data_IF_580090443785
#
_entry.id   IF_580090443785
#
_cell.length_a   1.000
_cell.length_b   1.000
_cell.length_c   1.000
_cell.angle_alpha   90.00
_cell.angle_beta   90.00
_cell.angle_gamma   90.00
#
_symmetry.space_group_name_H-M   'P 1'
#
loop_
_entity.id
_entity.type
_entity.pdbx_description
1 polymer ?
#
# COMPACT_ATOMS: atom_id res chain seq x y z
N UNK A 1 -54.36 20.90 -1.32
CA UNK A 1 -52.70 21.10 -1.49
C UNK A 1 -52.09 19.34 -1.63
N UNK A 2 -52.98 18.62 -0.71
CA UNK A 2 -51.82 17.05 -0.71
C UNK A 2 -52.15 16.61 -2.13
N UNK A 3 -52.91 16.82 -2.74
CA UNK A 3 -52.89 16.62 -4.38
C UNK A 3 -52.37 17.06 -5.56
N UNK A 4 -52.21 18.12 -4.85
CA UNK A 4 -51.00 19.27 -5.87
C UNK A 4 -49.57 18.83 -5.36
N UNK A 5 -49.36 17.88 -4.32
CA UNK A 5 -48.19 17.39 -3.91
C UNK A 5 -47.07 16.17 -4.70
N UNK A 6 -48.85 15.20 -4.59
CA UNK A 6 -48.63 14.10 -5.29
C UNK A 6 -48.35 13.63 -7.24
N UNK A 7 -49.55 15.39 -7.69
CA UNK A 7 -48.59 15.70 -9.11
C UNK A 7 -47.84 15.86 -9.49
N UNK A 8 -46.95 16.75 -8.47
CA UNK A 8 -45.92 17.07 -8.65
C UNK A 8 -44.59 15.82 -8.59
N UNK A 9 -44.91 14.85 -7.61
CA UNK A 9 -44.08 14.02 -7.39
C UNK A 9 -44.37 13.01 -8.49
N UNK A 10 -45.17 12.76 -9.19
CA UNK A 10 -45.56 11.86 -10.04
C UNK A 10 -44.91 12.19 -11.34
N UNK A 11 -44.53 13.82 -11.64
CA UNK A 11 -44.03 14.66 -12.80
C UNK A 11 -42.36 13.63 -12.72
N UNK A 12 -42.28 14.28 -11.81
CA UNK A 12 -40.41 14.11 -11.21
C UNK A 12 -39.97 12.63 -11.88
N UNK A 13 -40.77 11.99 -11.67
CA UNK A 13 -40.32 10.41 -11.88
C UNK A 13 -40.72 10.18 -13.06
N UNK A 14 -41.83 10.58 -13.55
CA UNK A 14 -41.43 10.26 -15.49
C UNK A 14 -40.66 11.18 -15.93
N UNK A 15 -40.19 12.05 -15.66
CA UNK A 15 -38.72 13.21 -16.34
C UNK A 15 -37.39 11.71 -16.09
N UNK A 16 -37.25 11.20 -15.02
CA UNK A 16 -36.26 10.14 -15.11
C UNK A 16 -36.37 9.03 -15.29
N UNK A 17 -36.99 8.92 -16.35
CA UNK A 17 -36.78 7.43 -17.50
C UNK A 17 -36.05 8.24 -18.69
N UNK A 18 -34.76 8.55 -18.26
CA UNK A 18 -33.49 8.57 -19.11
C UNK A 18 -33.37 7.26 -19.36
N UNK A 19 -32.88 7.00 -20.81
CA UNK A 19 -32.91 5.85 -21.02
C UNK A 19 -31.21 5.33 -20.21
N UNK A 20 -31.42 4.93 -19.07
CA UNK A 20 -30.08 4.45 -18.50
C UNK A 20 -29.59 3.54 -18.89
N UNK A 21 -28.62 3.56 -20.24
CA UNK A 21 -27.61 2.82 -20.42
C UNK A 21 -26.85 2.18 -19.47
N UNK A 22 -27.23 1.08 -18.58
CA UNK A 22 -26.39 0.08 -18.02
C UNK A 22 -25.27 0.26 -17.69
N UNK A 23 -24.36 0.96 -17.03
CA UNK A 23 -23.11 0.82 -17.05
C UNK A 23 -22.29 -0.02 -17.39
N UNK A 24 -22.81 -1.46 -17.47
CA UNK A 24 -22.35 -2.89 -17.50
C UNK A 24 -22.49 -3.16 -18.79
N UNK A 25 -23.39 -2.36 -19.49
CA UNK A 25 -23.56 -2.64 -21.47
C UNK A 25 -22.48 -1.73 -21.96
N UNK A 26 -21.84 -0.53 -21.40
CA UNK A 26 -20.62 -0.21 -21.82
C UNK A 26 -19.69 -0.58 -22.00
N UNK A 27 -19.34 -1.32 -20.34
CA UNK A 27 -18.25 -2.24 -19.58
C UNK A 27 -18.17 -3.87 -20.78
N UNK A 28 -18.98 -3.68 -21.32
CA UNK A 28 -18.74 -5.40 -22.15
C UNK A 28 -18.58 -5.16 -23.59
N UNK A 29 -19.26 -3.61 -24.41
CA UNK A 29 -18.95 -3.10 -25.39
C UNK A 29 -17.38 -2.88 -25.38
N UNK A 30 -16.61 -1.71 -24.67
CA UNK A 30 -15.20 -1.59 -24.42
C UNK A 30 -14.67 -2.92 -23.95
N UNK A 31 -14.69 -3.51 -23.53
CA UNK A 31 -14.14 -5.20 -23.54
C UNK A 31 -13.79 -6.05 -24.77
N UNK A 32 -14.90 -5.75 -25.24
CA UNK A 32 -14.84 -6.35 -26.59
C UNK A 32 -14.16 -4.81 -27.68
N UNK A 33 -13.92 -4.12 -27.64
CA UNK A 33 -12.63 -3.37 -28.02
C UNK A 33 -11.67 -2.99 -27.75
N UNK A 34 -11.55 -3.21 -26.36
CA UNK A 34 -9.47 -3.29 -25.73
C UNK A 34 -9.46 -4.76 -26.12
N UNK A 35 -9.70 -5.40 -26.29
CA UNK A 35 -9.45 -6.52 -26.79
C UNK A 35 -9.02 -6.87 -28.52
N UNK A 36 -9.59 -6.20 -29.36
CA UNK A 36 -9.52 -5.68 -30.57
C UNK A 36 -7.90 -4.58 -30.85
N UNK A 37 -8.18 -3.90 -30.08
CA UNK A 37 -7.21 -2.60 -29.99
C UNK A 37 -5.83 -2.71 -28.49
N UNK A 38 -5.28 -3.68 -29.78
CA UNK A 38 -3.93 -3.63 -28.80
C UNK A 38 -3.36 -2.43 -27.73
N UNK A 39 -3.29 -2.54 -26.64
CA UNK A 39 -2.41 -1.70 -25.84
C UNK A 39 -1.84 -0.61 -26.26
N UNK A 40 -2.57 0.68 -26.99
CA UNK A 40 -1.42 1.58 -27.33
C UNK A 40 -0.75 2.24 -25.51
N UNK A 41 0.54 1.55 -26.22
CA UNK A 41 1.35 1.90 -25.47
C UNK A 41 1.52 3.31 -25.01
N UNK A 42 1.81 3.48 -23.67
CA UNK A 42 1.95 5.03 -23.37
C UNK A 42 3.32 5.43 -24.05
N UNK A 43 3.15 6.68 -24.69
CA UNK A 43 4.15 7.00 -25.67
C UNK A 43 5.55 6.85 -24.77
N UNK A 44 6.61 6.21 -26.38
CA UNK A 44 7.50 6.21 -25.77
C UNK A 44 8.77 6.55 -25.16
N UNK A 45 8.37 7.68 -24.09
CA UNK A 45 9.33 7.44 -23.07
C UNK A 45 9.70 6.64 -22.21
N UNK A 46 10.53 6.27 -22.25
CA UNK A 46 11.33 5.01 -21.70
C UNK A 46 11.09 4.92 -20.29
N UNK A 47 9.99 3.72 -20.57
CA UNK A 47 9.96 3.07 -19.61
C UNK A 47 11.61 2.04 -19.02
N UNK A 48 11.92 2.90 -19.07
CA UNK A 48 13.31 2.03 -18.19
C UNK A 48 13.05 2.20 -16.75
N UNK A 49 12.70 1.33 -16.31
CA UNK A 49 12.49 1.39 -14.88
C UNK A 49 13.92 1.82 -14.05
N UNK A 50 13.68 3.05 -13.52
CA UNK A 50 14.56 3.54 -13.08
C UNK A 50 14.88 2.66 -12.10
N UNK A 51 16.10 1.62 -12.20
CA UNK A 51 16.15 1.04 -11.02
C UNK A 51 16.50 1.19 -9.75
N UNK A 52 17.41 2.48 -9.97
CA UNK A 52 16.94 3.36 -8.29
C UNK A 52 15.54 3.58 -7.84
N UNK A 53 14.76 3.35 -8.10
CA UNK A 53 13.27 3.35 -7.39
C UNK A 53 13.26 1.97 -6.73
N UNK A 54 13.74 1.30 -8.17
CA UNK A 54 13.61 -0.74 -7.43
C UNK A 54 14.26 -1.00 -6.39
N UNK A 55 15.57 -0.40 -6.30
CA UNK A 55 17.02 -0.38 -5.31
C UNK A 55 16.56 0.93 -4.33
N UNK A 56 15.27 1.46 -4.37
CA UNK A 56 14.84 2.50 -2.81
C UNK A 56 15.22 1.60 -1.78
N UNK A 57 15.46 2.15 -0.70
CA UNK A 57 15.06 2.12 0.44
C UNK A 57 13.90 1.37 1.04
N UNK A 58 12.99 1.82 0.43
CA UNK A 58 11.59 0.90 0.77
C UNK A 58 11.42 -0.46 0.12
N UNK A 59 12.12 -0.64 -0.93
CA UNK A 59 12.12 -1.90 -1.04
C UNK A 59 12.91 -2.85 -0.42
N UNK A 60 14.23 -2.52 0.29
CA UNK A 60 15.07 -3.13 0.82
C UNK A 60 14.43 -3.24 2.26
N UNK A 61 13.94 -2.27 3.25
CA UNK A 61 12.98 -2.69 4.41
C UNK A 61 12.38 -3.53 3.89
N UNK A 62 11.03 -3.46 3.02
CA UNK A 62 10.23 -4.32 3.05
C UNK A 62 10.06 -6.45 2.83
N UNK A 63 12.00 -5.80 1.80
CA UNK A 63 12.53 -7.54 1.61
C UNK A 63 13.32 -7.86 3.08
N UNK A 64 13.66 -7.23 3.57
CA UNK A 64 14.48 -7.50 5.34
C UNK A 64 13.19 -8.04 5.98
N UNK A 65 12.18 -7.56 5.52
CA UNK A 65 10.69 -7.29 6.70
C UNK A 65 10.44 -8.49 6.09
N UNK A 66 10.02 -9.16 4.78
CA UNK A 66 9.66 -10.49 4.34
C UNK A 66 10.48 -11.46 5.18
N UNK A 67 11.76 -11.04 4.66
CA UNK A 67 12.90 -12.06 5.03
C UNK A 67 12.93 -12.60 6.27
N UNK A 68 13.13 -11.66 7.24
CA UNK A 68 12.78 -11.99 8.98
C UNK A 68 10.94 -12.74 9.03
N UNK A 69 10.34 -12.49 8.27
CA UNK A 69 9.11 -13.18 8.64
C UNK A 69 8.92 -14.64 8.11
N UNK A 70 9.42 -14.68 6.97
CA UNK A 70 9.92 -16.22 6.41
C UNK A 70 10.91 -16.78 7.02
N UNK A 71 12.20 -16.26 7.88
CA UNK A 71 12.90 -17.31 8.69
C UNK A 71 11.65 -17.44 10.13
N UNK A 72 10.86 -16.47 10.50
CA UNK A 72 9.98 -16.76 11.63
C UNK A 72 9.44 -17.96 11.69
N UNK A 73 8.40 -17.81 10.25
CA UNK A 73 7.61 -19.09 9.75
C UNK A 73 8.25 -20.01 9.61
N UNK A 74 9.61 -20.54 8.81
CA UNK A 74 10.49 -21.28 9.08
C UNK A 74 10.64 -21.67 10.19
N UNK A 75 11.52 -21.02 11.51
CA UNK A 75 11.23 -21.33 12.68
C UNK A 75 10.15 -22.40 13.67
N UNK A 76 8.90 -21.30 13.24
CA UNK A 76 7.80 -21.78 14.15
C UNK A 76 7.38 -22.96 13.68
N UNK A 77 7.87 -23.68 11.99
CA UNK A 77 7.81 -25.15 11.86
C UNK A 77 8.67 -26.34 11.74
N UNK A 78 9.85 -25.58 12.52
CA UNK A 78 10.90 -25.93 13.05
C UNK A 78 11.12 -26.79 14.69
N UNK A 79 10.01 -25.86 15.26
CA UNK A 79 9.78 -25.95 16.66
C UNK A 79 8.36 -26.73 16.78
N UNK A 80 7.56 -27.58 16.10
CA UNK A 80 6.34 -28.06 16.55
C UNK A 80 6.95 -29.35 16.31
N UNK A 81 6.27 -30.09 17.36
CA UNK A 81 6.17 -31.70 18.03
C UNK A 81 5.80 -32.30 16.64
N UNK A 82 6.47 -33.42 16.58
CA UNK A 82 6.64 -34.57 15.11
C UNK A 82 5.33 -35.09 15.05
N UNK A 83 5.00 -34.87 13.83
CA UNK A 83 3.17 -35.69 14.24
C UNK A 83 2.97 -37.03 14.86
N UNK A 84 2.24 -37.19 15.63
CA UNK A 84 2.22 -38.51 16.56
C UNK A 84 1.16 -39.34 15.94
N UNK A 85 0.48 -38.64 14.59
CA UNK A 85 -0.80 -39.55 13.76
C UNK A 85 -0.56 -39.61 12.55
N UNK A 86 -1.31 -40.06 11.90
CA UNK A 86 -1.23 -39.85 10.29
C UNK A 86 -1.84 -38.39 9.50
N UNK A 87 -3.12 -39.06 10.54
CA UNK A 87 -4.37 -37.77 9.49
C UNK A 87 -3.37 -36.00 10.44
N UNK A 88 -2.64 -36.14 11.52
CA UNK A 88 -1.75 -34.68 11.50
C UNK A 88 -0.32 -34.71 10.76
N UNK A 89 0.05 -35.92 10.15
CA UNK A 89 0.72 -35.90 9.09
C UNK A 89 0.50 -35.17 7.66
N UNK A 90 -0.80 -35.64 7.25
CA UNK A 90 -1.32 -34.91 6.07
C UNK A 90 -1.85 -33.78 6.20
N UNK A 91 -2.14 -33.47 7.68
CA UNK A 91 -2.37 -32.17 7.66
C UNK A 91 -1.12 -30.72 7.76
N UNK A 92 -0.18 -31.17 8.05
CA UNK A 92 1.06 -30.91 8.01
C UNK A 92 2.07 -31.75 7.36
N UNK A 93 2.55 -31.59 6.07
CA UNK A 93 3.28 -32.22 5.21
C UNK A 93 4.50 -31.74 5.32
N UNK A 94 4.56 -30.27 5.40
CA UNK A 94 5.94 -30.24 6.19
C UNK A 94 6.84 -30.34 7.16
N UNK A 95 5.90 -30.45 8.09
CA UNK A 95 6.40 -30.54 9.35
C UNK A 95 6.86 -32.16 9.52
N UNK A 96 5.71 -32.96 8.98
CA UNK A 96 6.48 -34.83 8.90
C UNK A 96 7.82 -35.05 8.05
N UNK A 97 7.94 -33.76 6.94
CA UNK A 97 9.18 -33.77 5.59
C UNK A 97 10.49 -33.55 7.35
N UNK A 98 10.07 -32.42 7.63
CA UNK A 98 11.37 -31.98 8.39
C UNK A 98 11.76 -32.79 9.34
N UNK A 99 10.61 -33.60 10.44
CA UNK A 99 10.53 -34.20 11.16
C UNK A 99 11.28 -35.67 11.09
N UNK A 100 11.00 -36.04 9.87
CA UNK A 100 11.26 -37.40 9.33
C UNK A 100 13.06 -37.23 8.96
N UNK A 101 13.34 -36.26 8.48
CA UNK A 101 14.52 -35.86 7.71
C UNK A 101 15.87 -35.25 8.48
N UNK A 102 15.31 -34.96 9.86
CA UNK A 102 16.24 -34.29 10.62
C UNK A 102 15.95 -34.66 12.03
N UNK A 103 17.07 -35.39 12.85
CA UNK A 103 17.54 -35.34 14.11
C UNK A 103 16.87 -34.66 15.04
N UNK A 104 16.34 -34.60 16.01
CA UNK A 104 15.79 -33.76 16.91
C UNK A 104 16.67 -32.67 17.46
N UNK A 105 18.45 -33.38 17.88
CA UNK A 105 19.22 -32.23 18.03
C UNK A 105 19.86 -31.47 16.71
N UNK A 106 19.33 -31.51 15.95
CA UNK A 106 19.77 -30.97 14.50
C UNK A 106 19.05 -30.01 14.69
N UNK A 107 17.19 -30.50 14.65
CA UNK A 107 16.22 -29.43 14.56
C UNK A 107 16.60 -28.32 15.69
N UNK A 108 16.47 -28.92 17.14
CA UNK A 108 17.02 -27.71 18.11
C UNK A 108 18.12 -26.45 17.17
N UNK A 109 18.72 -27.20 16.92
CA UNK A 109 20.49 -26.46 16.26
C UNK A 109 19.83 -25.54 15.57
N UNK A 110 19.27 -26.12 14.35
CA UNK A 110 18.81 -25.28 13.04
C UNK A 110 17.71 -24.09 14.04
N UNK A 111 16.63 -24.16 14.51
CA UNK A 111 15.60 -23.76 15.41
C UNK A 111 16.38 -22.23 15.93
N UNK A 112 18.00 -22.82 16.91
CA UNK A 112 17.83 -21.49 17.44
C UNK A 112 18.78 -20.54 16.36
N UNK A 113 19.37 -21.18 15.72
CA UNK A 113 20.15 -20.42 14.32
C UNK A 113 19.17 -19.32 13.54
N UNK A 114 17.97 -19.75 13.41
CA UNK A 114 16.77 -19.33 13.08
C UNK A 114 16.38 -18.01 13.32
N UNK A 115 15.76 -18.24 14.50
CA UNK A 115 16.20 -17.28 15.82
C UNK A 115 17.20 -15.98 15.83
N UNK A 116 18.22 -16.59 15.93
CA UNK A 116 19.34 -15.49 15.63
C UNK A 116 19.73 -14.78 14.41
N UNK A 117 19.24 -15.43 13.41
CA UNK A 117 19.37 -14.79 12.05
C UNK A 117 18.09 -13.75 11.90
N UNK A 118 16.93 -14.27 12.21
CA UNK A 118 15.80 -13.95 12.25
C UNK A 118 16.20 -12.58 13.20
N UNK A 119 16.36 -11.98 14.26
CA UNK A 119 16.33 -11.18 15.40
C UNK A 119 17.86 -10.18 14.95
N UNK A 120 18.95 -11.15 14.10
CA UNK A 120 19.69 -10.26 13.17
C UNK A 120 19.35 -9.53 12.52
N UNK A 121 18.29 -10.10 11.27
CA UNK A 121 17.59 -9.06 10.38
C UNK A 121 16.63 -8.08 11.16
N UNK A 122 16.44 -8.38 11.75
CA UNK A 122 15.32 -7.36 12.41
C UNK A 122 15.89 -5.97 13.17
N UNK A 123 17.04 -6.12 14.07
CA UNK A 123 18.15 -5.55 14.36
C UNK A 123 18.75 -4.72 13.72
N UNK A 124 19.52 -5.01 12.40
CA UNK A 124 19.91 -4.80 11.28
C UNK A 124 19.30 -3.39 10.22
N UNK A 125 17.54 -3.94 10.12
CA UNK A 125 17.09 -3.09 9.85
C UNK A 125 16.75 -2.16 10.83
N UNK A 126 16.62 -2.27 12.35
CA UNK A 126 16.03 -1.19 13.00
C UNK A 126 16.98 0.25 12.86
N UNK A 127 18.93 -0.43 13.10
CA UNK A 127 19.77 0.15 13.00
C UNK A 127 19.92 1.02 12.11
N UNK A 128 19.38 0.76 10.78
CA UNK A 128 19.30 1.51 9.57
C UNK A 128 18.31 2.43 9.64
N UNK A 129 17.00 1.99 9.39
CA UNK A 129 16.09 2.83 10.11
C UNK A 129 16.61 4.20 10.56
N UNK A 130 16.88 3.56 11.94
CA UNK A 130 17.65 4.75 13.18
C UNK A 130 18.56 5.65 12.60
N UNK A 131 19.18 4.73 12.53
CA UNK A 131 20.81 6.17 11.62
C UNK A 131 19.98 7.11 10.38
N UNK A 132 18.92 6.51 9.18
CA UNK A 132 18.21 7.03 8.26
C UNK A 132 17.78 8.61 8.80
N UNK A 133 17.16 7.74 9.99
CA UNK A 133 16.04 9.10 10.40
C UNK A 133 16.99 10.21 11.60
N UNK A 134 18.09 9.61 12.11
CA UNK A 134 18.88 10.65 12.65
C UNK A 134 20.19 11.45 11.62
N UNK A 135 19.98 11.12 10.56
CA UNK A 135 20.97 11.25 9.66
C UNK A 135 19.68 12.36 9.04
N UNK A 136 19.01 12.44 8.00
CA UNK A 136 17.60 12.50 7.79
C UNK A 136 17.15 14.02 8.75
N UNK A 137 16.80 13.68 9.79
CA UNK A 137 16.57 14.33 10.96
C UNK A 137 17.45 15.72 10.88
N UNK A 138 18.90 14.97 11.38
CA UNK A 138 19.87 16.33 11.27
C UNK A 138 20.15 17.25 10.19
N UNK A 139 20.04 16.59 8.77
CA UNK A 139 19.69 17.42 7.51
C UNK A 139 18.66 18.36 7.02
N UNK A 140 17.21 17.76 8.04
CA UNK A 140 15.93 18.79 7.79
C UNK A 140 16.09 19.82 9.12
N UNK A 141 16.84 19.44 10.57
CA UNK A 141 17.17 20.38 11.17
C UNK A 141 18.43 21.32 10.60
N UNK A 142 19.83 20.96 10.04
CA UNK A 142 20.37 21.82 9.14
C UNK A 142 19.68 22.87 8.31
N UNK A 143 19.11 22.28 7.54
CA UNK A 143 18.00 23.18 6.50
C UNK A 143 17.44 23.77 6.98
N UNK A 144 16.27 24.02 7.93
CA UNK A 144 15.60 24.50 8.63
C UNK A 144 16.62 25.54 9.01
N UNK A 145 17.47 25.29 9.88
CA UNK A 145 18.82 26.66 10.30
C UNK A 145 19.40 27.20 9.44
N UNK A 146 18.99 27.20 8.13
CA UNK A 146 19.69 27.73 7.11
C UNK A 146 17.91 28.79 5.89
N UNK A 147 16.86 28.63 6.13
CA UNK A 147 15.73 28.74 5.41
C UNK A 147 15.37 30.04 5.76
N UNK A 148 15.26 30.71 5.07
CA UNK A 148 14.38 32.24 4.67
C UNK A 148 13.29 32.36 4.65
N UNK A 149 12.63 33.59 5.49
CA UNK A 149 11.18 33.37 5.82
C UNK A 149 10.14 33.45 4.69
N UNK A 150 10.43 33.24 3.30
CA UNK A 150 9.76 33.67 2.20
C UNK A 150 9.31 32.70 0.90
N UNK A 151 8.85 31.66 1.10
CA UNK A 151 7.92 31.01 0.61
C UNK A 151 6.53 30.49 1.00
N UNK A 152 5.60 31.49 0.85
CA UNK A 152 4.20 31.07 0.90
C UNK A 152 3.52 29.73 0.00
N UNK A 153 2.96 28.85 0.76
CA UNK A 153 2.73 27.37 0.10
C UNK A 153 1.30 28.21 -0.79
N UNK A 154 1.69 28.07 -2.21
CA UNK A 154 1.13 28.37 -3.53
C UNK A 154 -0.81 27.47 -3.19
N UNK A 155 -1.24 27.52 -3.09
CA UNK A 155 -3.02 27.23 -3.59
C UNK A 155 -3.12 25.53 -2.90
N UNK A 156 -2.67 24.88 -1.85
CA UNK A 156 -2.97 23.53 -1.11
C UNK A 156 -4.14 24.02 -0.60
N UNK A 157 -4.93 22.98 -0.31
CA UNK A 157 -6.64 23.27 0.15
C UNK A 157 -6.06 22.80 2.01
N UNK A 158 -6.68 23.85 2.47
CA UNK A 158 -6.17 23.49 3.96
C UNK A 158 -6.71 22.41 4.61
N UNK A 159 -7.37 21.72 4.43
CA UNK A 159 -7.83 20.13 4.62
C UNK A 159 -6.11 19.07 4.14
N UNK A 160 -5.97 19.31 3.42
CA UNK A 160 -4.79 18.41 2.42
C UNK A 160 -3.09 18.40 3.32
N UNK A 161 -3.54 20.23 3.80
CA UNK A 161 -2.78 20.40 4.62
C UNK A 161 -1.90 19.89 6.02
N UNK A 162 -3.96 19.36 6.58
CA UNK A 162 -3.47 18.97 8.24
C UNK A 162 -3.07 17.40 7.71
N UNK A 163 -3.95 16.93 6.52
CA UNK A 163 -3.96 15.37 6.61
C UNK A 163 -2.25 15.09 6.56
N UNK A 164 -1.37 15.75 5.69
CA UNK A 164 -0.16 15.89 6.07
C UNK A 164 0.82 16.39 6.93
N UNK A 165 0.60 16.74 7.61
CA UNK A 165 0.89 16.98 9.20
C UNK A 165 0.16 15.85 9.96
N UNK A 166 -0.67 14.90 10.02
CA UNK A 166 -1.09 14.16 10.91
C UNK A 166 -0.37 13.12 10.07
N UNK A 167 -0.13 12.81 8.99
CA UNK A 167 1.02 11.73 8.33
C UNK A 167 2.16 11.88 9.25
N UNK A 168 2.85 13.24 8.78
CA UNK A 168 3.73 13.56 9.43
C UNK A 168 4.04 13.01 11.23
N UNK A 169 2.94 13.70 11.81
CA UNK A 169 3.18 12.98 13.37
C UNK A 169 3.14 11.33 13.45
N UNK A 170 2.32 10.46 12.56
CA UNK A 170 2.54 9.27 12.28
C UNK A 170 3.54 9.15 12.38
N UNK A 171 4.09 9.23 11.21
CA UNK A 171 5.42 8.96 10.87
C UNK A 171 6.77 8.87 11.94
N UNK A 172 6.61 10.35 12.52
CA UNK A 172 7.16 10.59 14.06
C UNK A 172 7.39 9.63 14.75
N UNK A 173 5.89 9.18 15.28
CA UNK A 173 5.68 8.26 16.47
C UNK A 173 6.15 6.52 16.11
N UNK A 174 6.10 6.50 14.72
CA UNK A 174 6.57 5.45 14.25
C UNK A 174 8.31 5.09 14.24
N UNK A 175 9.07 6.10 14.18
CA UNK A 175 10.20 6.03 14.14
C UNK A 175 10.64 5.77 15.42
N UNK A 176 9.62 6.85 16.34
CA UNK A 176 10.38 6.83 17.68
C UNK A 176 10.08 5.66 18.26
N UNK A 177 9.10 4.62 17.94
CA UNK A 177 8.84 3.92 18.23
C UNK A 177 9.66 2.68 18.01
N UNK A 178 10.36 2.24 17.04
CA UNK A 178 11.84 1.78 16.28
C UNK A 178 12.92 2.19 17.23
N UNK A 179 12.78 3.55 17.43
CA UNK A 179 13.95 3.97 18.36
C UNK A 179 14.04 3.32 19.61
N UNK A 180 12.78 3.14 20.26
CA UNK A 180 12.71 2.81 21.57
C UNK A 180 12.78 1.50 21.57
N UNK A 181 12.44 0.21 20.84
CA UNK A 181 13.07 -1.07 20.33
C UNK A 181 14.68 -1.30 20.35
N UNK A 182 14.92 -0.50 19.10
CA UNK A 182 16.60 0.10 18.76
C UNK A 182 17.53 0.09 20.25
N UNK A 183 17.08 1.11 21.01
CA UNK A 183 17.43 1.23 22.34
C UNK A 183 17.19 0.17 23.26
N UNK A 184 16.34 -0.58 23.77
CA UNK A 184 16.31 -1.90 24.24
C UNK A 184 16.88 -2.53 23.61
N UNK A 185 17.24 -3.25 22.27
CA UNK A 185 18.26 -4.07 21.89
C UNK A 185 19.38 -3.71 21.99
N UNK A 186 20.04 -2.28 22.50
CA UNK A 186 21.38 -2.03 22.72
C UNK A 186 22.15 -2.30 23.72
N UNK A 187 20.47 -1.89 25.10
CA UNK A 187 20.54 -1.79 26.33
C UNK A 187 21.46 -3.61 26.48
N UNK A 188 21.57 -4.61 25.78
CA UNK A 188 21.76 -5.99 25.91
C UNK A 188 20.29 -6.15 26.84
N UNK A 189 18.95 -6.12 26.70
CA UNK A 189 17.92 -6.90 27.06
C UNK A 189 16.79 -7.74 25.96
N UNK A 190 17.62 -7.33 24.78
CA UNK A 190 17.03 -8.53 23.75
C UNK A 190 17.02 -10.27 23.27
N UNK A 191 16.41 -10.78 22.66
CA UNK A 191 16.62 -12.33 22.43
C UNK A 191 17.85 -12.61 21.68
N UNK A 192 18.90 -11.43 21.23
CA UNK A 192 19.72 -11.68 20.73
C UNK A 192 20.77 -12.18 21.30
N UNK A 193 21.18 -11.22 22.65
CA UNK A 193 22.08 -11.20 23.73
C UNK A 193 22.17 -12.55 24.48
N UNK A 194 20.87 -13.07 24.62
CA UNK A 194 20.53 -13.78 24.78
C UNK A 194 20.90 -15.39 24.72
N UNK A 195 20.43 -15.18 22.94
CA UNK A 195 21.06 -16.41 22.31
C UNK A 195 22.41 -16.50 21.90
N UNK A 196 23.31 -15.58 21.71
CA UNK A 196 24.22 -15.51 21.55
C UNK A 196 25.60 -15.81 23.13
N UNK A 197 24.99 -16.33 24.14
CA UNK A 197 24.96 -16.49 25.43
C UNK A 197 25.83 -15.42 26.31
N UNK A 198 25.53 -14.26 26.09
CA UNK A 198 25.86 -13.09 27.12
C UNK A 198 25.43 -13.17 28.46
N UNK A 199 24.21 -13.98 28.51
CA UNK A 199 23.55 -13.68 29.56
C UNK A 199 23.00 -15.45 30.07
N UNK A 200 23.89 -16.30 30.81
CA UNK A 200 23.84 -17.24 32.03
C UNK A 200 22.60 -17.16 32.71
N UNK A 201 21.56 -17.33 32.57
CA UNK A 201 20.09 -18.33 32.91
C UNK A 201 19.49 -19.11 32.40
N UNK A 202 19.30 -20.14 33.27
CA UNK A 202 18.67 -21.81 33.47
C UNK A 202 17.10 -21.80 32.52
N UNK A 203 17.14 -22.72 31.63
CA UNK A 203 16.32 -23.55 31.19
C UNK A 203 14.75 -23.39 31.59
N UNK A 204 14.82 -22.34 31.12
CA UNK A 204 13.42 -22.04 30.38
C UNK A 204 13.47 -21.43 28.75
N UNK A 205 12.59 -21.92 28.14
CA UNK A 205 12.43 -21.87 26.41
C UNK A 205 11.52 -20.18 26.90
N UNK A 206 13.29 -19.27 25.59
CA UNK A 206 13.04 -17.77 25.56
C UNK A 206 12.09 -17.41 25.35
N UNK A 207 10.71 -17.13 26.49
CA UNK A 207 10.02 -16.30 26.04
C UNK A 207 10.32 -15.05 26.14
N UNK A 208 9.85 -14.01 25.18
CA UNK A 208 10.09 -12.88 24.52
C UNK A 208 9.38 -12.08 25.52
N UNK A 209 9.77 -11.60 26.75
CA UNK A 209 8.83 -11.00 27.75
C UNK A 209 9.37 -9.41 27.66
N UNK A 210 8.89 -8.61 26.71
CA UNK A 210 9.26 -6.90 26.79
C UNK A 210 9.14 -6.53 28.25
N UNK A 211 10.01 -5.55 28.28
CA UNK A 211 10.18 -4.89 29.18
C UNK A 211 10.45 -3.72 29.63
N UNK A 212 9.67 -3.00 30.35
CA UNK A 212 10.27 -0.83 30.10
C UNK A 212 9.93 -0.68 28.93
N UNK A 213 11.27 -0.22 28.16
CA UNK A 213 11.20 0.67 27.00
C UNK A 213 10.45 -0.39 25.57
N UNK A 214 10.79 -1.48 25.28
CA UNK A 214 10.10 -2.02 24.52
C UNK A 214 8.19 -2.14 24.54
N UNK A 215 7.97 -1.41 25.79
CA UNK A 215 6.49 -1.65 25.91
C UNK A 215 5.79 -0.04 25.39
N UNK A 216 6.72 0.94 25.81
CA UNK A 216 6.64 2.22 25.26
C UNK A 216 6.44 2.33 23.76
N UNK A 217 7.66 1.67 23.00
CA UNK A 217 7.62 1.41 21.49
C UNK A 217 5.90 0.93 21.06
N UNK A 218 6.10 -0.65 21.66
CA UNK A 218 4.88 -1.37 21.22
C UNK A 218 3.11 0.11 21.36
N UNK A 219 3.21 0.84 22.54
CA UNK A 219 2.07 2.07 22.19
C UNK A 219 2.36 2.95 21.49
N UNK A 220 3.61 3.43 21.39
CA UNK A 220 4.10 4.55 20.42
C UNK A 220 3.41 3.79 18.50
N UNK A 221 3.68 2.71 18.67
CA UNK A 221 3.38 1.82 17.46
C UNK A 221 1.42 1.93 17.34
N UNK A 222 1.20 1.18 18.21
CA UNK A 222 -0.24 1.72 17.74
C UNK A 222 -1.07 2.78 17.82
N UNK A 223 -0.40 3.82 18.06
CA UNK A 223 -0.90 5.26 18.21
C UNK A 223 -0.23 5.85 16.88
N UNK A 224 0.70 5.01 16.24
CA UNK A 224 1.11 5.50 15.04
C UNK A 224 -0.18 4.81 13.88
N UNK A 225 -0.32 3.59 14.21
CA UNK A 225 -0.86 2.98 13.52
C UNK A 225 -2.83 3.31 13.71
N UNK A 226 -2.92 3.98 14.49
CA UNK A 226 -4.44 4.83 14.12
C UNK A 226 -4.62 5.78 13.61
N UNK A 227 -2.93 6.76 14.03
CA UNK A 227 -2.95 8.03 13.22
C UNK A 227 -2.94 7.47 11.73
N UNK A 228 -2.09 6.84 11.10
CA UNK A 228 -1.81 6.36 9.54
C UNK A 228 -3.47 5.98 9.01
N UNK A 229 -4.14 4.77 10.34
CA UNK A 229 -5.77 4.75 9.56
C UNK A 229 -6.57 6.16 9.40
N UNK A 230 -6.51 6.70 10.47
CA UNK A 230 -7.30 8.02 9.74
C UNK A 230 -6.91 8.57 8.80
N UNK A 231 -5.51 8.75 8.12
CA UNK A 231 -4.75 9.66 7.42
C UNK A 231 -5.76 8.86 6.68
N UNK A 232 -5.06 6.94 6.03
CA UNK A 232 -5.92 6.83 4.76
C UNK A 232 -7.42 6.70 4.39
N UNK A 233 -8.00 6.55 5.80
CA UNK A 233 -9.42 7.11 5.70
C UNK A 233 -9.91 8.17 5.05
N UNK A 234 -9.21 9.79 5.40
CA UNK A 234 -9.76 10.35 5.01
C UNK A 234 -9.17 10.87 3.31
N UNK A 235 -7.68 10.12 2.96
CA UNK A 235 -7.18 10.12 1.68
C UNK A 235 -8.70 9.44 0.81
N UNK A 236 -8.98 8.36 1.20
CA UNK A 236 -10.03 7.57 0.34
C UNK A 236 -11.17 8.90 0.32
N UNK A 237 -11.44 9.49 1.28
CA UNK A 237 -12.94 10.24 1.30
C UNK A 237 -12.57 11.31 -0.09
N UNK A 238 -11.42 11.54 0.20
CA UNK A 238 -11.13 12.48 -0.96
C UNK A 238 -10.42 12.29 -2.69
N UNK A 239 -10.27 11.23 -2.89
CA UNK A 239 -10.21 10.72 -3.78
C UNK A 239 -11.75 9.63 -4.20
N UNK A 240 -12.42 9.37 -3.75
CA UNK A 240 -14.16 8.87 -3.78
C UNK A 240 -14.55 11.00 -4.35
N UNK A 241 -14.29 11.61 -3.96
CA UNK A 241 -14.66 12.84 -4.04
C UNK A 241 -14.42 13.74 -5.58
N UNK A 242 -13.13 12.85 -6.17
CA UNK A 242 -12.33 13.40 -7.27
C UNK A 242 -13.25 12.10 -8.04
N UNK A 243 -13.07 10.98 -7.46
CA UNK A 243 -13.24 9.82 -8.86
C UNK A 243 -14.96 10.57 -9.37
N UNK A 244 -15.94 10.88 -7.99
CA UNK A 244 -17.29 11.79 -8.75
C UNK A 244 -17.37 12.59 -9.29
N UNK A 245 -16.27 13.56 -9.32
CA UNK A 245 -16.54 14.47 -10.39
C UNK A 245 -16.04 14.12 -11.43
N UNK A 246 -14.76 13.30 -11.50
CA UNK A 246 -14.55 13.19 -12.79
C UNK A 246 -15.28 12.21 -13.24
N UNK A 247 -16.19 11.21 -13.00
CA UNK A 247 -17.54 10.75 -13.38
C UNK A 247 -18.13 11.53 -14.12
N UNK A 248 -19.04 12.29 -13.10
CA UNK A 248 -19.87 13.97 -13.95
C UNK A 248 -19.32 14.63 -15.11
N UNK A 249 -17.47 14.72 -15.11
CA UNK A 249 -17.30 15.68 -16.28
C UNK A 249 -17.40 14.55 -17.79
N UNK A 250 -16.73 13.49 -17.08
CA UNK A 250 -17.29 12.23 -18.47
C UNK A 250 -18.44 12.68 -19.23
N UNK A 251 -19.81 12.53 -17.97
CA UNK A 251 -20.62 11.77 -18.36
C UNK A 251 -21.74 13.25 -19.05
N UNK A 252 -21.05 14.48 -18.80
CA UNK A 252 -21.64 15.71 -19.43
C UNK A 252 -21.07 15.68 -20.74
N UNK A 253 -19.88 15.44 -21.08
CA UNK A 253 -19.37 15.33 -21.97
C UNK A 253 -20.16 14.53 -23.58
N UNK A 254 -20.10 13.46 -22.59
CA UNK A 254 -21.07 11.99 -23.21
C UNK A 254 -22.14 12.61 -23.56
N UNK A 255 -23.39 13.35 -22.91
CA UNK A 255 -24.49 13.62 -23.52
C UNK A 255 -23.84 14.84 -24.19
N UNK A 256 -23.38 15.51 -24.78
CA UNK A 256 -22.87 16.64 -25.15
C UNK A 256 -22.82 16.06 -26.80
N UNK A 257 -22.46 14.79 -26.72
CA UNK A 257 -21.70 13.69 -27.85
C UNK A 257 -23.01 13.28 -28.30
N UNK A 258 -23.40 13.21 -27.96
CA UNK A 258 -25.30 12.73 -28.22
C UNK A 258 -26.09 13.08 -29.00
N UNK A 259 -25.40 14.71 -28.12
CA UNK A 259 -27.14 15.64 -27.94
C UNK A 259 -26.05 16.37 -29.68
N UNK A 260 -25.20 15.76 -30.46
CA UNK A 260 -24.94 16.69 -31.34
C UNK A 260 -25.61 16.06 -32.27
N UNK A 261 -26.53 16.98 -33.05
CA UNK A 261 -27.36 16.20 -34.40
C UNK A 261 -26.37 15.58 -35.09
N UNK A 262 -26.46 14.44 -35.47
CA UNK A 262 -26.06 13.94 -37.02
C UNK A 262 -26.46 15.10 -38.14
N UNK A 263 -25.87 16.16 -37.91
CA UNK A 263 -25.98 16.84 -39.44
C UNK A 263 -25.61 15.63 -40.64
N UNK A 264 -26.77 15.25 -41.31
CA UNK A 264 -26.53 14.58 -42.73
C UNK A 264 -26.11 15.52 -43.42
N UNK A 265 -24.53 14.96 -43.04
CA UNK A 265 -23.39 15.02 -44.45
C UNK A 265 -23.88 14.30 -45.87
N UNK A 266 -24.82 15.65 -46.57
CA UNK A 266 -24.74 14.88 -48.20
C UNK A 266 -23.69 14.23 -48.59
N UNK A 267 -23.49 12.87 -48.43
CA UNK A 267 -22.52 12.37 -49.31
C UNK A 267 -22.13 12.30 -50.43
N UNK A 268 -21.87 13.76 -51.15
CA UNK A 268 -21.71 13.86 -52.49
C UNK A 268 -20.54 14.90 -53.16
N UNK A 269 -19.84 15.30 -52.24
CA UNK A 269 -18.74 16.14 -52.35
C UNK A 269 -17.23 15.30 -51.71
N UNK A 270 -16.74 13.77 -51.64
CA UNK A 270 -15.89 13.53 -51.41
C UNK A 270 -14.73 13.56 -52.85
N UNK A 271 -14.17 14.79 -53.22
CA UNK A 271 -13.19 15.35 -53.94
C UNK A 271 -11.79 15.27 -52.72
N UNK A 272 -11.10 14.48 -53.30
CA UNK A 272 -9.55 14.20 -52.33
C UNK A 272 -9.39 15.29 -53.03
N UNK A 273 -8.47 16.27 -51.02
CA UNK A 273 -7.18 16.54 -51.18
C UNK A 273 -6.77 16.43 -49.56
N UNK A 274 -6.02 15.27 -49.68
CA UNK A 274 -5.11 15.17 -48.76
C UNK A 274 -3.66 16.55 -48.33
N UNK A 275 -4.30 17.04 -47.32
CA UNK A 275 -3.19 18.18 -46.96
C UNK A 275 -2.16 17.36 -46.50
N UNK A 276 -0.95 16.68 -47.07
CA UNK A 276 0.45 16.36 -46.92
C UNK A 276 0.84 17.68 -46.01
N UNK A 277 0.95 17.96 -44.88
CA UNK A 277 1.90 18.63 -44.19
C UNK A 277 2.01 18.14 -42.37
N UNK A 278 3.24 17.55 -43.13
CA UNK A 278 3.78 17.15 -41.36
C UNK A 278 4.23 18.44 -40.48
N UNK A 279 3.04 19.32 -39.84
CA UNK A 279 3.69 20.16 -38.91
C UNK A 279 3.32 19.70 -37.51
N UNK A 280 3.70 19.43 -36.74
CA UNK A 280 4.15 19.29 -35.24
C UNK A 280 2.47 19.50 -35.00
N UNK A 281 1.82 19.10 -34.25
CA UNK A 281 0.73 19.47 -33.58
C UNK A 281 0.62 20.85 -32.47
N UNK A 282 0.55 21.82 -32.48
CA UNK A 282 0.48 23.07 -31.67
C UNK A 282 -0.58 22.12 -31.11
N UNK A 283 -0.33 22.46 -29.44
CA UNK A 283 -1.25 21.92 -28.14
C UNK A 283 -2.63 22.68 -28.02
N UNK A 284 -3.00 23.30 -29.34
CA UNK A 284 -4.31 24.28 -28.72
C UNK A 284 -5.61 24.20 -29.18
N UNK A 285 -5.23 22.94 -30.35
CA UNK A 285 -6.38 22.39 -30.67
C UNK A 285 -7.02 20.95 -30.36
N UNK A 286 -6.45 20.70 -29.12
CA UNK A 286 -7.07 19.39 -28.16
C UNK A 286 -8.74 18.98 -28.26
N UNK A 287 -8.50 17.90 -29.58
CA UNK A 287 -10.28 17.51 -30.13
C UNK A 287 -10.89 17.34 -28.89
N UNK A 288 -12.24 17.50 -29.09
CA UNK A 288 -12.87 16.48 -27.67
C UNK A 288 -12.62 15.48 -27.65
N UNK A 289 -12.38 14.75 -28.14
CA UNK A 289 -11.76 13.17 -28.27
C UNK A 289 -10.45 13.10 -27.30
N UNK A 290 -9.59 14.23 -27.42
CA UNK A 290 -8.65 14.44 -26.49
C UNK A 290 -8.82 14.42 -25.05
N UNK A 291 -9.45 15.08 -24.96
CA UNK A 291 -10.30 15.62 -23.27
C UNK A 291 -10.91 14.06 -22.80
N UNK A 292 -11.92 13.64 -23.43
CA UNK A 292 -12.05 12.43 -23.04
C UNK A 292 -11.34 11.35 -22.71
N UNK A 293 -10.29 10.68 -23.62
CA UNK A 293 -9.45 10.28 -23.38
C UNK A 293 -8.27 10.13 -21.85
N UNK A 294 -8.30 11.73 -21.88
CA UNK A 294 -7.72 12.42 -20.63
C UNK A 294 -8.81 12.17 -19.75
N UNK A 295 -9.97 12.56 -19.14
CA UNK A 295 -10.34 11.87 -18.09
C UNK A 295 -11.16 10.82 -17.97
N UNK A 296 -10.98 9.74 -19.44
CA UNK A 296 -10.63 8.35 -18.77
C UNK A 296 -9.16 8.27 -18.33
N UNK A 297 -8.10 8.32 -18.73
CA UNK A 297 -6.86 7.99 -18.11
C UNK A 297 -7.29 8.30 -16.17
N UNK A 298 -7.76 9.37 -16.06
CA UNK A 298 -7.65 10.11 -14.81
C UNK A 298 -8.00 8.76 -14.04
N UNK A 299 -9.91 8.69 -14.49
CA UNK A 299 -10.59 7.51 -13.73
C UNK A 299 -10.02 6.14 -13.47
N UNK A 300 -9.46 5.92 -14.63
CA UNK A 300 -8.31 4.57 -14.02
C UNK A 300 -7.41 4.46 -13.29
N UNK A 301 -6.45 5.61 -13.06
CA UNK A 301 -5.69 6.21 -12.40
C UNK A 301 -6.34 6.40 -11.03
N UNK A 302 -7.28 7.03 -10.68
CA UNK A 302 -8.12 7.00 -9.19
C UNK A 302 -8.83 5.81 -9.14
N UNK A 303 -9.23 4.81 -9.93
CA UNK A 303 -9.46 3.41 -9.24
C UNK A 303 -8.36 2.55 -8.86
N UNK A 304 -7.29 2.98 -9.82
CA UNK A 304 -6.08 2.24 -9.34
C UNK A 304 -5.43 2.45 -7.80
N UNK A 305 -5.41 3.97 -7.44
CA UNK A 305 -4.91 4.43 -6.53
C UNK A 305 -5.92 3.53 -5.37
N UNK A 306 -7.26 3.88 -5.53
CA UNK A 306 -8.29 3.36 -4.53
C UNK A 306 -7.91 1.59 -4.49
N UNK A 307 -8.00 0.88 -5.39
CA UNK A 307 -7.41 -0.54 -5.11
C UNK A 307 -6.62 -0.53 -4.48
N UNK A 308 -5.69 0.20 -4.17
CA UNK A 308 -3.61 -0.09 -3.59
C UNK A 308 -4.20 0.78 -2.26
N UNK A 309 -4.96 1.86 -2.23
CA UNK A 309 -5.65 2.67 -0.83
C UNK A 309 -5.71 1.39 0.33
N UNK A 310 -6.74 0.42 -0.38
CA UNK A 310 -7.65 -0.92 -0.01
C UNK A 310 -6.67 -1.56 0.44
N UNK A 311 -5.30 -2.30 -0.39
CA UNK A 311 -4.40 -3.26 -0.02
C UNK A 311 -3.68 -2.35 1.21
N UNK A 312 -3.08 -1.22 1.09
CA UNK A 312 -2.57 -0.55 2.42
C UNK A 312 -3.55 -1.13 3.49
N UNK A 313 -4.54 -0.40 3.56
CA UNK A 313 -5.53 -0.27 4.82
C UNK A 313 -5.76 -1.74 5.01
N UNK A 314 -5.39 -2.97 4.77
CA UNK A 314 -5.29 -4.42 5.20
C UNK A 314 -4.01 -4.76 5.57
N UNK A 315 -2.85 -4.09 5.34
CA UNK A 315 -1.27 -3.70 5.68
C UNK A 315 -1.65 -3.37 7.08
N UNK A 316 -1.93 -2.04 7.14
CA UNK A 316 -1.98 -1.30 8.26
C UNK A 316 -2.99 -2.32 9.44
N UNK A 317 -3.91 -2.42 9.00
CA UNK A 317 -5.23 -3.47 9.83
C UNK A 317 -4.14 -4.83 10.47
N UNK A 318 -3.50 -5.32 9.72
CA UNK A 318 -2.75 -6.88 10.16
C UNK A 318 -1.57 -6.28 10.92
N UNK A 319 -1.06 -4.97 10.36
CA UNK A 319 0.30 -4.86 11.80
C UNK A 319 -0.50 -4.33 12.87
N UNK A 320 -1.66 -3.49 13.29
CA UNK A 320 -2.49 -3.39 14.12
C UNK A 320 -3.02 -4.56 15.09
N UNK A 321 -3.73 -5.31 14.00
CA UNK A 321 -4.51 -6.37 14.98
C UNK A 321 -2.90 -7.70 16.05
N UNK A 322 -1.71 -6.86 15.11
CA UNK A 322 -0.70 -7.68 15.95
C UNK A 322 -0.05 -7.04 16.78
N UNK A 323 -0.08 -5.29 16.74
CA UNK A 323 0.43 -4.83 18.08
C UNK A 323 -0.61 -4.69 19.19
N UNK A 324 -2.13 -5.19 18.83
CA UNK A 324 -3.62 -4.84 19.73
C UNK A 324 -2.56 -6.39 20.18
N UNK A 325 -2.31 -7.57 19.57
CA UNK A 325 -2.79 -8.95 20.34
C UNK A 325 -1.07 -9.02 21.19
N UNK A 326 -0.16 -8.13 20.97
CA UNK A 326 1.05 -8.33 21.46
C UNK A 326 0.69 -7.46 22.70
N UNK A 327 0.28 -6.07 22.74
CA UNK A 327 -0.72 -5.35 24.06
C UNK A 327 -1.50 -6.23 25.07
N UNK A 328 -2.29 -6.79 24.50
CA UNK A 328 -3.40 -8.00 25.49
C UNK A 328 -2.70 -8.94 26.02
N UNK A 329 -1.56 -9.52 25.77
CA UNK A 329 -0.75 -11.04 25.80
C UNK A 329 -0.08 -11.27 25.46
N UNK A 330 0.89 -10.11 27.04
CA UNK A 330 2.61 -10.09 26.66
C UNK A 330 3.27 -11.43 26.77
N UNK A 331 2.78 -11.96 27.24
CA UNK A 331 3.88 -13.69 27.80
C UNK A 331 3.08 -14.55 26.70
N UNK A 332 2.29 -14.72 25.82
CA UNK A 332 1.84 -15.71 25.09
C UNK A 332 2.80 -16.18 23.62
N UNK A 333 3.05 -17.50 23.09
CA UNK A 333 3.79 -17.05 22.13
C UNK A 333 2.82 -16.99 20.96
N UNK A 334 3.44 -16.14 20.18
CA UNK A 334 2.90 -15.40 19.19
C UNK A 334 3.52 -15.61 17.35
N UNK A 335 4.61 -16.49 17.57
CA UNK A 335 5.59 -16.58 16.78
C UNK A 335 5.01 -16.85 15.53
N UNK A 336 3.84 -17.81 15.21
CA UNK A 336 3.29 -18.18 14.01
C UNK A 336 2.13 -17.22 13.27
N UNK A 337 1.13 -16.31 14.04
CA UNK A 337 0.64 -14.84 14.28
C UNK A 337 1.44 -13.74 13.59
N UNK A 338 2.59 -13.29 14.03
CA UNK A 338 3.40 -12.34 13.96
C UNK A 338 3.97 -12.97 12.43
N UNK A 339 4.72 -13.69 12.39
CA UNK A 339 5.25 -14.30 10.96
C UNK A 339 4.15 -14.05 9.70
N UNK A 340 3.03 -14.50 10.21
CA UNK A 340 1.71 -14.58 8.97
C UNK A 340 1.79 -13.95 8.72
N UNK A 341 1.38 -12.57 9.53
CA UNK A 341 0.62 -11.45 9.46
C UNK A 341 1.57 -10.32 8.86
N UNK A 342 2.68 -10.15 9.04
CA UNK A 342 4.15 -9.60 9.00
C UNK A 342 4.16 -10.01 7.86
N UNK A 343 4.59 -10.96 7.34
CA UNK A 343 5.05 -12.03 5.66
C UNK A 343 4.02 -11.11 4.93
N UNK A 344 2.39 -11.28 5.10
CA UNK A 344 1.49 -11.11 4.07
C UNK A 344 1.94 -9.40 3.97
N UNK A 345 1.64 -8.64 5.23
CA UNK A 345 1.88 -7.08 4.91
C UNK A 345 3.31 -6.72 3.92
N UNK A 346 4.10 -6.95 4.60
CA UNK A 346 5.52 -7.03 3.55
C UNK A 346 5.60 -7.28 1.97
N UNK A 347 4.69 -8.88 1.57
CA UNK A 347 4.49 -9.25 0.76
C UNK A 347 4.03 -8.27 -0.09
N UNK A 348 2.66 -7.87 0.39
CA UNK A 348 1.70 -6.80 0.16
C UNK A 348 2.11 -5.32 -0.58
N UNK A 349 3.34 -4.85 0.04
CA UNK A 349 4.11 -3.37 0.10
C UNK A 349 5.06 -4.01 -1.22
N UNK A 350 5.39 -4.91 -1.24
CA UNK A 350 7.04 -4.99 -2.14
C UNK A 350 5.86 -5.04 -3.29
N UNK A 351 4.85 -5.55 -3.68
CA UNK A 351 3.60 -5.72 -4.88
C UNK A 351 3.07 -4.56 -5.25
N UNK A 352 3.20 -3.68 -4.22
CA UNK A 352 2.89 -1.98 -4.64
C UNK A 352 3.99 -1.41 -4.79
N UNK A 353 5.06 -1.51 -4.64
CA UNK A 353 6.26 -0.73 -5.31
C UNK A 353 6.93 -1.48 -6.04
N UNK A 354 6.26 -2.77 -6.88
CA UNK A 354 6.43 -3.84 -8.07
C UNK A 354 5.61 -2.65 -9.32
N UNK A 355 4.20 -2.65 -8.56
CA UNK A 355 3.60 -1.65 -9.14
C UNK A 355 3.53 -0.43 -9.76
N UNK A 356 4.12 0.46 -8.65
CA UNK A 356 4.80 1.45 -8.97
C UNK A 356 6.09 1.86 -9.83
N UNK A 357 6.80 0.77 -9.78
CA UNK A 357 8.14 0.49 -10.63
C UNK A 357 7.58 0.57 -11.85
N UNK A 358 6.59 0.16 -12.02
CA UNK A 358 5.96 -0.96 -13.48
C UNK A 358 4.99 0.14 -14.46
N UNK A 359 4.12 0.84 -13.60
CA UNK A 359 3.41 1.80 -14.01
C UNK A 359 3.08 3.01 -13.77
N UNK A 360 4.41 3.38 -12.80
CA UNK A 360 4.05 5.10 -12.29
C UNK A 360 3.81 5.27 -11.06
N UNK A 361 4.52 6.14 -10.34
CA UNK A 361 4.29 6.23 -8.95
C UNK A 361 2.67 6.23 -8.85
N UNK A 362 2.37 5.83 -6.96
CA UNK A 362 0.94 6.05 -6.91
C UNK A 362 0.95 6.79 -5.61
N UNK A 363 1.19 7.77 -5.60
CA UNK A 363 0.83 9.04 -4.45
C UNK A 363 -0.56 8.96 -3.80
N UNK A 364 -0.35 7.88 -3.04
CA UNK A 364 -1.42 7.70 -1.97
C UNK A 364 -1.14 8.15 -0.29
#
# INVERSE_FOLDING_TARGET
MAQAYEEGARRDIASEQRVYVPAESWRQLNRSNLERESPLVPSKKRLVPEWREVLGWDVLDNGLQLTRFVILLIDAHYQRDPPRTRLQALRHPSIYMISHTLRKSTRIAIAKWLIIISEGVANFRRFSLFLFWLFGGVRHFASKGKIHPDLEPESESFEDVKIERLAAVGEILDNSAEGCDMLAFLSGNGLFWRAIGLRRRPQGWIQRRRLGLERVGVFLGLASFVIQSLVLSKRKKQLLAAYAQSERSMQIQMESFSASPKEDVEEDQLDITLPTNCGLPDHQHAGPNSRFEEDHWRILTIERRLRWLNIERICINADLSFGIYEACAPDKDKVVFEAGMGSLAAFLRLLRLWNEARFGTLDL
#
